data_IF_526598680290
#
_entry.id   IF_526598680290
#
_cell.length_a   1.000
_cell.length_b   1.000
_cell.length_c   1.000
_cell.angle_alpha   90.00
_cell.angle_beta   90.00
_cell.angle_gamma   90.00
#
_symmetry.space_group_name_H-M   'P 1'
#
loop_
_entity.id
_entity.type
_entity.pdbx_description
1 polymer ?
#
# COMPACT_ATOMS: atom_id res chain seq x y z
N UNK A 1 14.48 6.42 -4.94
CA UNK A 1 13.83 6.68 -5.96
C UNK A 1 14.20 6.00 -7.27
N UNK A 2 12.99 5.38 -7.45
CA UNK A 2 13.65 4.61 -8.88
C UNK A 2 12.46 4.83 -9.98
N UNK A 3 13.43 4.95 -11.18
CA UNK A 3 12.73 4.56 -12.55
C UNK A 3 11.57 3.08 -12.90
N UNK A 4 12.52 2.46 -12.18
CA UNK A 4 11.90 1.35 -11.77
C UNK A 4 11.95 0.63 -10.80
N UNK A 5 10.72 0.18 -10.11
CA UNK A 5 10.45 0.07 -8.63
C UNK A 5 10.28 -1.24 -7.88
N UNK A 6 11.07 -1.85 -7.01
CA UNK A 6 10.78 -2.82 -6.33
C UNK A 6 9.44 -3.15 -6.23
N UNK A 7 7.93 -2.20 -6.28
CA UNK A 7 6.80 -1.99 -5.79
C UNK A 7 6.13 -2.45 -6.81
N UNK A 8 5.48 -4.00 -6.73
CA UNK A 8 5.33 -5.01 -7.70
C UNK A 8 3.77 -4.15 -8.59
N UNK A 9 2.85 -3.36 -8.06
CA UNK A 9 1.62 -2.79 -8.45
C UNK A 9 2.20 -1.30 -9.07
N UNK A 10 3.50 -1.09 -9.09
CA UNK A 10 3.48 0.34 -9.86
C UNK A 10 4.87 0.10 -10.62
N UNK A 11 5.04 1.08 -11.11
CA UNK A 11 6.06 1.06 -12.60
C UNK A 11 7.51 2.08 -12.29
N UNK A 12 6.91 2.93 -11.52
CA UNK A 12 7.94 4.41 -10.89
C UNK A 12 7.18 4.74 -9.82
N UNK A 13 7.94 5.04 -8.67
CA UNK A 13 8.11 5.66 -7.38
C UNK A 13 8.45 7.53 -7.47
N UNK A 14 7.07 8.13 -7.02
CA UNK A 14 7.84 9.68 -6.89
C UNK A 14 7.47 9.98 -5.21
N UNK A 15 8.39 11.07 -4.81
CA UNK A 15 8.17 11.35 -3.44
C UNK A 15 8.17 12.65 -3.52
N UNK A 16 7.49 13.72 -3.21
CA UNK A 16 7.50 15.07 -3.28
C UNK A 16 8.07 15.77 -2.34
N UNK A 17 8.39 15.16 -1.32
CA UNK A 17 9.12 14.69 0.06
C UNK A 17 9.42 13.46 0.43
N UNK A 18 10.10 13.67 1.87
CA UNK A 18 10.44 12.40 2.90
C UNK A 18 10.11 12.77 4.28
N UNK A 19 9.96 11.94 4.53
CA UNK A 19 9.38 12.03 6.04
C UNK A 19 7.70 11.65 5.84
N UNK A 20 7.21 11.61 7.52
CA UNK A 20 5.85 11.70 7.70
C UNK A 20 5.89 11.16 9.43
N UNK A 21 4.66 11.75 9.71
CA UNK A 21 4.29 11.50 11.25
C UNK A 21 3.92 10.12 11.89
N UNK A 22 3.91 9.11 12.29
CA UNK A 22 3.36 8.08 12.76
C UNK A 22 2.12 8.34 13.43
N UNK A 23 1.20 7.46 12.99
CA UNK A 23 0.05 7.58 13.74
C UNK A 23 -0.88 6.09 14.21
N UNK A 24 -0.46 5.33 13.68
CA UNK A 24 -0.88 3.91 13.83
C UNK A 24 0.40 2.96 14.44
N UNK A 25 -0.45 1.71 15.00
CA UNK A 25 0.72 0.20 14.90
C UNK A 25 0.91 -0.02 13.67
N UNK A 26 0.62 0.02 12.71
CA UNK A 26 1.41 -0.22 11.13
C UNK A 26 2.95 0.82 11.18
N UNK A 27 2.96 1.83 11.42
CA UNK A 27 4.23 2.17 11.48
C UNK A 27 4.74 1.92 12.22
N UNK A 28 5.06 1.19 13.17
CA UNK A 28 6.00 0.84 14.25
C UNK A 28 7.43 -0.05 13.92
N UNK A 29 7.31 -0.61 12.60
CA UNK A 29 8.45 -1.35 11.83
C UNK A 29 8.94 -1.00 10.52
N UNK A 30 8.15 0.67 10.36
CA UNK A 30 8.17 1.28 8.48
C UNK A 30 9.34 1.22 8.20
N UNK A 31 9.72 0.46 7.40
CA UNK A 31 10.79 0.26 6.38
C UNK A 31 11.37 1.37 5.93
N UNK A 32 10.52 2.46 5.94
CA UNK A 32 11.07 4.51 5.03
C UNK A 32 11.73 4.87 6.59
N UNK A 33 11.53 4.68 8.24
CA UNK A 33 12.01 5.32 8.83
C UNK A 33 13.04 4.83 9.42
N UNK A 34 13.12 2.79 9.13
CA UNK A 34 14.18 1.75 9.44
C UNK A 34 15.71 2.68 8.13
N UNK A 35 15.20 3.07 6.84
CA UNK A 35 15.77 3.93 5.82
C UNK A 35 16.40 4.91 6.51
N UNK A 36 15.93 5.72 7.09
CA UNK A 36 16.06 7.46 7.38
C UNK A 36 16.70 7.27 8.37
N UNK A 37 16.93 6.64 9.32
CA UNK A 37 17.60 5.78 11.08
C UNK A 37 19.14 5.63 10.18
N UNK A 38 19.12 4.53 9.19
CA UNK A 38 20.86 4.29 8.26
C UNK A 38 21.15 5.18 7.38
N UNK A 39 20.17 6.37 7.41
CA UNK A 39 21.11 7.16 6.38
C UNK A 39 21.38 8.13 7.31
N UNK A 40 21.15 8.35 8.26
CA UNK A 40 21.35 9.24 9.67
C UNK A 40 20.16 10.68 9.70
N UNK A 41 19.09 10.17 9.13
CA UNK A 41 17.88 11.23 8.78
C UNK A 41 16.84 11.07 9.58
N UNK A 42 17.40 9.84 10.82
CA UNK A 42 16.02 9.58 11.64
C UNK A 42 15.16 10.96 11.89
N UNK A 43 15.32 12.54 11.83
CA UNK A 43 14.80 13.69 12.67
C UNK A 43 13.62 13.55 11.35
N UNK A 44 13.49 12.78 10.02
CA UNK A 44 12.63 12.91 8.82
C UNK A 44 11.26 12.09 9.58
N UNK A 45 10.82 11.22 10.52
CA UNK A 45 9.96 11.04 10.89
C UNK A 45 9.75 10.73 12.69
N UNK A 46 10.20 12.26 12.60
CA UNK A 46 9.86 12.20 14.54
C UNK A 46 9.64 14.56 14.45
N UNK A 47 9.80 14.59 13.16
CA UNK A 47 8.54 16.34 13.21
C UNK A 47 9.47 16.94 12.00
N UNK A 48 10.18 16.12 11.68
CA UNK A 48 10.57 17.37 10.19
C UNK A 48 10.48 16.72 8.62
N UNK A 49 10.47 17.86 8.05
CA UNK A 49 10.02 16.88 6.43
C UNK A 49 10.86 17.73 5.87
N UNK A 50 11.66 16.53 4.26
CA UNK A 50 12.58 17.45 3.70
C UNK A 50 12.02 17.09 2.25
N UNK A 51 11.78 18.80 1.58
CA UNK A 51 11.56 18.77 -0.04
C UNK A 51 12.41 17.81 -0.70
N UNK A 52 12.38 17.11 -2.33
CA UNK A 52 12.75 16.50 -2.77
C UNK A 52 13.34 17.44 -4.00
N UNK A 53 14.60 17.22 -4.38
CA UNK A 53 15.37 18.19 -5.58
C UNK A 53 14.60 17.99 -7.03
N UNK A 54 14.69 19.56 -7.52
CA UNK A 54 14.26 19.47 -8.95
C UNK A 54 14.38 18.56 -9.69
N UNK A 55 15.43 17.69 -9.92
CA UNK A 55 15.52 16.90 -10.39
C UNK A 55 14.98 15.97 -9.99
N UNK A 56 14.14 15.55 -9.42
CA UNK A 56 13.37 14.40 -8.96
C UNK A 56 11.53 14.89 -9.59
N UNK A 57 11.72 16.54 -9.24
CA UNK A 57 10.45 17.10 -9.75
C UNK A 57 10.21 16.60 -11.27
N UNK A 58 11.35 16.56 -11.84
CA UNK A 58 10.80 16.63 -13.25
C UNK A 58 11.11 14.94 -13.87
N UNK A 59 11.36 14.16 -13.04
CA UNK A 59 10.58 12.99 -13.65
C UNK A 59 9.40 12.07 -14.22
N UNK A 60 8.28 12.56 -13.42
CA UNK A 60 6.80 12.56 -13.35
C UNK A 60 6.92 12.99 -15.55
N UNK A 61 7.29 14.09 -15.29
CA UNK A 61 7.18 15.16 -16.98
C UNK A 61 7.94 14.46 -17.54
N UNK A 62 8.96 13.23 -17.16
CA UNK A 62 9.72 12.78 -18.36
C UNK A 62 8.64 11.47 -18.72
N UNK A 63 8.44 10.98 -17.49
CA UNK A 63 7.70 9.44 -17.47
C UNK A 63 6.23 10.07 -18.28
N UNK A 64 5.77 10.66 -18.54
CA UNK A 64 4.46 11.04 -19.24
C UNK A 64 4.55 11.18 -20.52
N UNK A 65 5.73 11.56 -21.23
CA UNK A 65 6.05 11.65 -22.49
C UNK A 65 6.09 10.30 -22.96
N UNK A 66 6.75 9.53 -22.43
CA UNK A 66 7.43 8.27 -22.50
C UNK A 66 6.32 7.63 -22.60
N UNK A 67 5.05 7.38 -21.68
CA UNK A 67 3.56 6.97 -22.06
C UNK A 67 2.85 7.51 -22.97
N UNK A 68 2.63 8.92 -22.86
CA UNK A 68 2.27 9.26 -23.96
C UNK A 68 2.45 9.05 -25.51
N UNK A 69 3.92 8.63 -25.69
CA UNK A 69 4.64 8.23 -26.50
C UNK A 69 4.77 6.52 -26.92
N UNK A 70 4.70 5.81 -26.32
CA UNK A 70 3.85 4.31 -25.93
C UNK A 70 2.07 3.89 -25.89
N UNK A 71 1.52 5.17 -25.69
CA UNK A 71 0.27 4.84 -25.49
C UNK A 71 -0.08 3.65 -24.47
N UNK A 72 0.42 3.61 -23.57
CA UNK A 72 0.48 2.58 -22.32
C UNK A 72 0.36 4.21 -21.08
N UNK A 73 -1.02 4.06 -20.30
CA UNK A 73 -0.44 4.80 -19.04
C UNK A 73 0.27 3.61 -17.98
N UNK A 74 1.37 4.75 -17.46
CA UNK A 74 2.36 4.48 -16.91
C UNK A 74 1.97 4.80 -14.91
N UNK A 75 2.17 3.34 -13.69
CA UNK A 75 1.54 3.59 -13.12
C UNK A 75 2.57 4.42 -11.64
N UNK A 76 2.31 5.46 -10.98
CA UNK A 76 3.58 5.79 -10.73
C UNK A 76 2.64 5.72 -8.82
N UNK A 77 3.45 5.21 -8.19
CA UNK A 77 3.39 5.41 -6.56
C UNK A 77 3.83 6.64 -6.23
N UNK A 78 2.92 7.30 -5.46
CA UNK A 78 2.76 8.51 -4.38
C UNK A 78 2.55 8.51 -3.35
N UNK A 79 3.30 8.44 -1.96
CA UNK A 79 4.52 8.46 -1.93
C UNK A 79 4.96 7.18 -1.35
N UNK A 80 6.17 6.89 -1.57
CA UNK A 80 6.89 5.11 -1.01
C UNK A 80 7.66 5.61 0.04
N UNK A 81 7.92 7.04 0.50
CA UNK A 81 8.90 7.46 1.65
C UNK A 81 7.99 9.16 2.18
N UNK A 82 6.77 8.98 1.98
CA UNK A 82 5.75 9.93 2.69
C UNK A 82 4.85 10.11 2.81
N UNK A 83 3.45 10.57 3.06
CA UNK A 83 2.00 10.70 3.22
C UNK A 83 1.58 11.78 2.61
N UNK A 84 1.21 11.71 1.48
CA UNK A 84 0.57 12.64 0.91
C UNK A 84 -0.54 13.78 1.31
N UNK A 85 -1.13 13.07 2.41
CA UNK A 85 -2.08 13.60 3.03
C UNK A 85 -1.37 13.97 4.64
N UNK A 86 -0.22 14.11 4.90
CA UNK A 86 0.38 14.70 6.23
C UNK A 86 -0.25 15.80 6.87
N UNK A 87 -0.47 16.27 7.93
CA UNK A 87 -0.81 17.91 8.27
C UNK A 87 0.27 18.59 8.30
N UNK A 88 1.81 17.81 8.97
CA UNK A 88 2.77 18.21 8.97
C UNK A 88 3.46 18.91 7.43
N UNK A 89 3.07 18.30 6.35
CA UNK A 89 3.70 18.20 4.84
C UNK A 89 3.33 19.97 4.22
N UNK A 90 4.22 20.93 4.44
CA UNK A 90 3.55 22.02 3.71
C UNK A 90 2.99 22.55 2.65
N UNK A 91 1.52 23.15 2.95
CA UNK A 91 0.63 22.97 1.98
C UNK A 91 1.05 23.38 0.46
N UNK A 92 2.00 24.63 0.62
CA UNK A 92 2.42 25.17 -0.97
C UNK A 92 3.09 23.91 -1.56
N UNK A 93 4.25 22.54 -1.10
CA UNK A 93 4.67 21.64 -1.44
C UNK A 93 3.49 20.26 -2.01
N UNK A 94 2.47 20.53 -1.63
CA UNK A 94 1.44 19.86 -1.94
C UNK A 94 0.72 20.34 -2.93
N UNK A 95 0.32 21.69 -2.91
CA UNK A 95 -0.34 22.29 -4.08
C UNK A 95 0.86 22.40 -5.69
N UNK A 96 1.96 22.47 -5.57
CA UNK A 96 2.99 21.91 -6.19
C UNK A 96 2.76 20.19 -6.97
N UNK A 97 2.23 19.51 -5.81
CA UNK A 97 2.31 17.84 -6.37
C UNK A 97 1.13 18.03 -7.40
N UNK A 98 -0.35 18.72 -6.85
CA UNK A 98 -1.59 18.77 -7.48
C UNK A 98 -0.95 19.20 -9.13
N UNK A 99 -0.24 20.28 -9.20
CA UNK A 99 -0.05 20.60 -10.41
C UNK A 99 0.41 19.72 -11.33
N UNK A 100 1.33 19.40 -10.41
CA UNK A 100 2.29 17.72 -11.38
C UNK A 100 1.65 17.10 -12.16
N UNK A 101 0.71 16.57 -11.03
CA UNK A 101 -0.42 15.41 -11.54
C UNK A 101 -1.31 15.39 -12.89
N UNK A 102 -1.73 16.98 -12.27
CA UNK A 102 -2.28 17.90 -13.76
C UNK A 102 -1.96 17.96 -15.06
N UNK A 103 -0.41 18.21 -14.92
CA UNK A 103 0.39 18.39 -15.86
C UNK A 103 0.96 16.82 -16.19
N UNK A 104 0.31 15.73 -15.58
CA UNK A 104 0.74 14.31 -16.39
C UNK A 104 -0.49 13.31 -16.34
N UNK A 105 -1.09 14.19 -17.20
CA UNK A 105 -2.18 13.25 -17.55
C UNK A 105 -2.25 11.62 -18.47
N UNK A 106 -1.18 11.38 -19.04
CA UNK A 106 -0.69 9.80 -19.14
C UNK A 106 -0.07 9.06 -17.90
N UNK A 107 0.27 9.36 -16.69
CA UNK A 107 0.46 8.64 -15.82
C UNK A 107 -0.88 8.64 -14.48
N UNK A 108 -0.85 7.37 -14.05
CA UNK A 108 -2.31 6.92 -13.38
C UNK A 108 -1.08 6.88 -12.05
N UNK A 109 -1.72 7.75 -11.46
CA UNK A 109 -1.17 8.12 -9.87
C UNK A 109 -2.02 7.12 -8.89
N UNK A 110 -1.17 6.66 -8.20
CA UNK A 110 -1.46 5.68 -6.82
C UNK A 110 -1.51 6.47 -5.88
N UNK A 111 -2.22 7.36 -4.65
CA UNK A 111 -1.86 7.89 -4.10
C UNK A 111 -2.29 7.23 -2.36
N UNK A 112 -1.64 6.71 -1.59
CA UNK A 112 -2.17 5.51 -0.28
C UNK A 112 -1.60 7.02 1.19
N UNK A 113 -2.44 7.01 1.84
CA UNK A 113 -2.49 7.65 2.86
C UNK A 113 -2.96 6.58 4.33
N UNK A 114 -2.60 7.17 5.45
CA UNK A 114 -3.00 6.24 6.56
C UNK A 114 -4.12 7.31 7.47
N UNK A 115 -4.31 8.52 6.71
CA UNK A 115 -5.22 9.58 6.98
C UNK A 115 -6.15 9.67 6.21
N UNK A 116 -7.17 9.24 5.16
CA UNK A 116 -8.15 9.32 4.72
C UNK A 116 -9.10 10.40 4.72
N UNK A 117 -9.26 10.85 6.49
CA UNK A 117 -10.26 12.06 6.79
C UNK A 117 -9.30 13.19 6.67
N UNK A 118 -8.38 13.14 6.03
CA UNK A 118 -7.60 14.83 5.47
C UNK A 118 -7.53 14.83 4.19
N UNK A 119 -8.15 14.09 3.26
CA UNK A 119 -7.99 13.52 1.70
C UNK A 119 -9.05 15.37 0.97
N UNK A 120 -10.34 14.59 1.59
CA UNK A 120 -11.51 15.69 1.04
C UNK A 120 -11.03 17.65 1.45
N UNK A 121 -10.25 17.21 2.60
CA UNK A 121 -9.79 19.09 3.03
C UNK A 121 -8.65 19.71 2.61
N UNK A 122 -7.70 18.48 1.45
CA UNK A 122 -6.42 18.91 1.02
C UNK A 122 -6.45 18.46 -0.72
N UNK A 123 -7.23 18.09 -0.80
CA UNK A 123 -7.41 18.16 -2.30
C UNK A 123 -7.59 19.45 -3.06
N UNK A 124 -7.64 19.58 -4.35
CA UNK A 124 -7.38 20.74 -4.71
C UNK A 124 -8.64 21.47 -5.24
N UNK A 125 -9.27 22.44 -5.25
CA UNK A 125 -10.56 22.78 -5.67
C UNK A 125 -11.02 22.10 -6.97
N UNK A 126 -10.38 22.23 -8.10
CA UNK A 126 -10.72 21.36 -9.58
C UNK A 126 -10.97 20.08 -9.01
N UNK A 127 -11.01 19.62 -8.24
CA UNK A 127 -11.20 17.98 -8.21
C UNK A 127 -12.25 17.77 -8.76
N UNK A 128 -13.25 18.28 -8.76
CA UNK A 128 -14.32 18.21 -9.31
C UNK A 128 -15.20 16.79 -8.75
N UNK A 129 -16.63 16.66 -8.86
CA UNK A 129 -17.53 15.66 -8.29
C UNK A 129 -17.01 14.40 -8.78
N UNK A 130 -16.69 13.99 -9.93
CA UNK A 130 -15.99 12.86 -10.54
C UNK A 130 -14.49 12.34 -9.69
N UNK A 131 -13.85 13.15 -9.40
CA UNK A 131 -12.25 12.82 -9.24
C UNK A 131 -11.49 13.24 -10.71
N UNK A 132 -9.93 13.06 -10.01
CA UNK A 132 -9.30 13.58 -11.15
C UNK A 132 -9.32 12.09 -12.36
N UNK A 133 -9.17 11.55 -13.48
CA UNK A 133 -9.26 10.62 -14.17
C UNK A 133 -7.93 9.57 -13.71
N UNK A 134 -7.03 10.23 -13.60
CA UNK A 134 -5.60 9.61 -13.57
C UNK A 134 -4.87 9.72 -12.43
N UNK A 135 -5.99 9.70 -11.28
CA UNK A 135 -5.67 9.02 -9.82
C UNK A 135 -6.78 8.58 -9.04
N UNK A 136 -5.66 7.34 -8.42
CA UNK A 136 -6.39 5.97 -7.53
C UNK A 136 -6.11 6.79 -6.10
N UNK A 137 -7.06 6.96 -5.42
CA UNK A 137 -6.76 6.87 -3.91
C UNK A 137 -7.04 5.80 -3.34
N UNK A 138 -6.03 5.88 -1.83
CA UNK A 138 -5.85 4.49 -1.50
C UNK A 138 -5.89 4.63 0.26
N UNK A 139 -6.29 3.79 0.67
CA UNK A 139 -5.87 4.29 2.35
C UNK A 139 -5.69 2.49 2.51
N UNK A 140 -4.61 2.78 3.99
CA UNK A 140 -3.81 1.42 4.71
C UNK A 140 -4.74 1.34 5.96
N UNK A 141 -4.94 -0.09 5.85
CA UNK A 141 -5.67 -0.46 7.10
C UNK A 141 -4.85 -1.90 7.82
N UNK A 142 -4.48 -1.88 9.21
CA UNK A 142 -3.62 -2.88 9.41
C UNK A 142 -4.51 -4.16 10.32
N UNK A 143 -5.99 -3.71 10.28
CA UNK A 143 -6.69 -4.50 10.98
C UNK A 143 -8.16 -4.02 10.80
N UNK A 144 -9.22 -4.57 11.27
CA UNK A 144 -10.52 -4.50 10.85
C UNK A 144 -10.98 -2.91 11.58
N UNK A 145 -10.43 -2.53 12.71
CA UNK A 145 -10.30 -1.45 13.68
C UNK A 145 -9.87 -0.33 12.64
N UNK A 146 -8.73 -0.49 11.95
CA UNK A 146 -8.20 0.84 11.03
C UNK A 146 -8.74 0.62 10.17
N UNK A 147 -9.81 -0.30 9.45
CA UNK A 147 -10.06 -0.34 8.20
C UNK A 147 -11.14 0.22 8.50
N UNK A 148 -12.38 0.16 9.12
CA UNK A 148 -13.55 0.47 9.65
C UNK A 148 -13.04 2.14 9.91
N UNK A 149 -12.37 2.27 10.51
CA UNK A 149 -11.75 3.86 10.96
C UNK A 149 -11.60 4.76 9.66
N UNK A 150 -11.00 4.03 8.70
CA UNK A 150 -10.44 4.75 7.46
C UNK A 150 -10.96 4.61 6.66
N UNK A 151 -11.70 4.01 6.05
CA UNK A 151 -12.95 3.34 4.95
C UNK A 151 -14.01 4.13 5.02
N UNK A 152 -14.46 4.74 6.23
CA UNK A 152 -15.57 5.48 6.39
C UNK A 152 -15.42 7.20 5.62
N UNK A 153 -13.75 7.25 5.64
CA UNK A 153 -13.69 8.20 5.27
C UNK A 153 -13.06 8.66 3.29
N UNK A 154 -12.79 7.18 3.31
CA UNK A 154 -12.36 7.22 2.20
C UNK A 154 -13.15 7.14 0.86
N UNK A 155 -14.09 6.32 1.35
CA UNK A 155 -15.42 5.62 0.40
C UNK A 155 -16.26 6.45 0.00
N UNK A 156 -15.98 7.47 0.68
CA UNK A 156 -16.98 8.94 -0.03
C UNK A 156 -16.58 9.92 -0.69
N UNK A 157 -15.05 9.95 -0.89
CA UNK A 157 -14.19 10.64 -1.78
C UNK A 157 -13.97 10.93 -3.15
N UNK A 158 -14.83 11.65 -3.81
CA UNK A 158 -15.00 11.09 -5.65
C UNK A 158 -13.19 10.87 -6.07
N UNK A 159 -13.74 9.48 -6.38
CA UNK A 159 -12.45 9.65 -7.32
C UNK A 159 -12.46 8.41 -8.46
N UNK A 160 -12.12 7.81 -9.35
CA UNK A 160 -11.89 6.96 -10.76
C UNK A 160 -11.83 5.32 -9.92
N UNK A 161 -11.22 5.33 -8.95
CA UNK A 161 -10.74 4.01 -8.17
C UNK A 161 -10.44 4.28 -6.60
N UNK A 162 -10.59 3.94 -6.18
CA UNK A 162 -10.19 3.76 -4.15
C UNK A 162 -10.18 2.28 -3.97
N UNK A 163 -8.54 2.11 -3.59
CA UNK A 163 -8.24 0.97 -3.10
C UNK A 163 -7.81 0.84 -1.58
N UNK A 164 -8.08 -0.57 -1.01
CA UNK A 164 -7.40 -1.01 0.32
C UNK A 164 -5.84 -1.64 0.50
N UNK A 165 -4.71 -0.78 0.93
CA UNK A 165 -3.70 -1.62 0.81
C UNK A 165 -3.82 -2.33 2.39
N UNK A 166 -4.12 -3.30 2.70
CA UNK A 166 -3.69 -4.36 4.06
C UNK A 166 -2.44 -4.68 4.30
N UNK A 167 -1.89 -3.48 4.52
CA UNK A 167 -0.30 -3.57 4.65
C UNK A 167 -0.02 -2.93 5.60
N UNK A 168 0.95 -3.04 6.59
CA UNK A 168 1.13 -4.83 7.15
C UNK A 168 -0.21 -5.26 7.64
N UNK A 169 -0.72 -6.14 7.49
CA UNK A 169 -1.86 -7.22 8.06
C UNK A 169 -1.21 -7.82 9.25
N UNK A 170 -2.14 -7.11 10.82
CA UNK A 170 -1.69 -6.97 11.90
C UNK A 170 -2.92 -8.21 12.82
N UNK A 171 -4.03 -7.89 12.27
CA UNK A 171 -5.36 -8.41 12.59
C UNK A 171 -6.30 -8.69 11.69
N UNK A 172 -7.12 -9.17 11.96
CA UNK A 172 -8.19 -9.86 10.97
C UNK A 172 -9.05 -8.31 10.42
N UNK A 173 -9.48 -7.96 8.82
CA UNK A 173 -10.22 -7.09 8.38
C UNK A 173 -11.41 -7.09 8.76
N UNK A 174 -11.90 -8.05 8.73
CA UNK A 174 -13.70 -8.01 8.65
C UNK A 174 -14.14 -7.96 7.74
N UNK A 175 -15.63 -7.57 7.48
CA UNK A 175 -16.03 -7.60 6.12
C UNK A 175 -15.76 -6.35 5.67
N UNK A 176 -15.53 -6.52 4.32
CA UNK A 176 -14.86 -5.76 3.14
C UNK A 176 -16.45 -4.83 2.74
N UNK A 177 -17.43 -5.39 3.07
CA UNK A 177 -18.78 -4.57 2.68
C UNK A 177 -18.98 -3.96 3.72
N UNK A 178 -18.53 -2.99 4.19
CA UNK A 178 -18.45 -2.25 5.36
C UNK A 178 -19.53 -1.20 5.02
N UNK A 179 -20.98 -1.77 5.53
CA UNK A 179 -22.67 -0.85 6.11
C UNK A 179 -22.49 -0.93 4.19
N UNK A 180 -23.46 0.69 4.30
CA UNK A 180 -23.86 1.10 2.72
C UNK A 180 -23.09 1.70 2.41
N UNK A 181 -21.48 1.49 2.70
CA UNK A 181 -20.48 2.87 1.93
C UNK A 181 -19.60 1.42 0.61
N UNK A 182 -20.43 0.06 0.32
CA UNK A 182 -19.58 -0.61 -0.56
C UNK A 182 -18.12 -1.26 0.20
N UNK A 183 -17.77 -2.22 -1.08
CA UNK A 183 -15.98 -2.81 -1.08
C UNK A 183 -15.03 -1.85 -1.66
N UNK A 184 -14.07 -1.83 -1.10
CA UNK A 184 -12.73 -1.09 -2.37
C UNK A 184 -13.00 -1.62 -3.80
N UNK A 185 -12.46 -0.84 -4.51
CA UNK A 185 -12.53 -1.27 -6.06
C UNK A 185 -11.13 -2.06 -6.15
N UNK A 186 -10.37 -2.18 -5.27
CA UNK A 186 -8.66 -3.31 -5.47
C UNK A 186 -8.71 -3.11 -3.58
N UNK A 187 -7.93 -4.54 -3.58
CA UNK A 187 -7.39 -5.01 -2.51
C UNK A 187 -6.28 -5.41 -2.53
N UNK A 188 -4.84 -4.83 -1.92
CA UNK A 188 -3.99 -5.40 -1.78
C UNK A 188 -3.58 -6.41 -0.16
N UNK A 189 -3.27 -6.99 0.04
CA UNK A 189 -2.56 -7.85 0.85
C UNK A 189 -1.06 -7.97 1.27
N UNK A 190 -0.68 -8.09 2.13
CA UNK A 190 0.91 -7.97 2.49
C UNK A 190 1.12 -8.18 3.78
N UNK A 191 1.88 -9.25 4.18
CA UNK A 191 2.66 -9.12 5.77
C UNK A 191 3.97 -7.54 6.16
N UNK A 192 4.49 -7.70 7.11
CA UNK A 192 5.21 -6.46 7.59
C UNK A 192 6.84 -7.39 7.38
N UNK A 193 7.64 -6.80 7.08
CA UNK A 193 9.22 -6.93 6.45
C UNK A 193 10.04 -6.22 7.05
N UNK A 194 11.45 -6.63 7.40
CA UNK A 194 12.20 -6.30 7.56
C UNK A 194 12.42 -5.96 9.56
N UNK A 195 13.17 -5.51 10.04
CA UNK A 195 13.90 -5.59 11.26
C UNK A 195 12.24 -5.53 12.35
N UNK A 196 12.35 -6.32 13.05
CA UNK A 196 11.09 -6.30 13.56
C UNK A 196 9.86 -6.93 13.33
N UNK A 197 9.70 -7.64 12.21
CA UNK A 197 8.41 -7.73 11.26
C UNK A 197 7.89 -8.78 12.15
N UNK A 198 6.41 -8.40 12.18
CA UNK A 198 5.34 -9.43 12.82
C UNK A 198 4.50 -10.18 12.15
N UNK A 199 4.54 -10.96 12.38
CA UNK A 199 3.89 -11.91 11.19
C UNK A 199 2.34 -11.87 11.37
N UNK A 200 1.89 -12.39 9.81
CA UNK A 200 0.23 -12.35 9.35
C UNK A 200 0.18 -14.24 9.12
N UNK A 201 -1.55 -13.60 9.95
CA UNK A 201 -1.93 -15.27 10.14
C UNK A 201 -2.44 -15.69 8.85
N UNK A 202 -2.02 -16.50 8.18
CA UNK A 202 -2.70 -17.30 6.97
C UNK A 202 -4.18 -17.03 6.69
N UNK A 203 -4.76 -17.57 7.36
CA UNK A 203 -6.53 -17.08 7.35
C UNK A 203 -7.54 -15.95 6.93
N UNK A 204 -6.23 -14.81 8.25
CA UNK A 204 -6.98 -13.62 7.06
C UNK A 204 -6.62 -13.11 5.71
N UNK A 205 -5.50 -13.54 4.81
CA UNK A 205 -5.23 -13.22 3.97
C UNK A 205 -6.15 -14.21 3.09
N UNK A 206 -6.54 -15.44 3.32
CA UNK A 206 -7.61 -16.25 2.79
C UNK A 206 -8.94 -15.54 3.12
N UNK A 207 -9.37 -15.26 3.65
CA UNK A 207 -10.70 -14.75 4.17
C UNK A 207 -10.93 -13.63 3.17
N UNK A 208 -9.57 -12.74 3.29
CA UNK A 208 -9.72 -11.40 2.45
C UNK A 208 -10.20 -11.66 1.03
N UNK A 209 -9.14 -12.76 0.22
CA UNK A 209 -9.68 -13.20 -0.95
C UNK A 209 -10.90 -14.10 -1.27
N UNK A 210 -11.03 -14.20 -0.31
CA UNK A 210 -12.42 -14.98 -0.57
C UNK A 210 -13.78 -14.15 -0.78
N UNK A 211 -13.61 -13.14 0.35
CA UNK A 211 -14.50 -12.14 0.30
C UNK A 211 -14.36 -11.13 -0.84
N UNK A 212 -13.31 -10.66 -1.77
CA UNK A 212 -12.94 -10.18 -3.06
C UNK A 212 -13.60 -10.64 -4.08
N UNK A 213 -13.43 -12.33 -3.87
CA UNK A 213 -14.21 -13.09 -5.29
C UNK A 213 -15.33 -13.18 -4.72
N UNK A 214 -16.11 -12.86 -4.18
CA UNK A 214 -17.97 -13.12 -3.80
C UNK A 214 -18.03 -11.60 -4.11
N UNK A 215 -17.30 -10.55 -3.85
CA UNK A 215 -17.63 -9.58 -4.31
C UNK A 215 -17.38 -8.51 -5.74
N UNK A 216 -16.32 -9.10 -6.47
CA UNK A 216 -15.64 -8.98 -7.72
C UNK A 216 -14.93 -8.01 -7.68
N UNK A 217 -14.32 -8.09 -6.68
CA UNK A 217 -12.99 -6.77 -6.15
C UNK A 217 -11.72 -7.48 -6.71
N UNK A 218 -10.91 -7.08 -7.70
CA UNK A 218 -9.81 -7.69 -8.14
C UNK A 218 -9.04 -8.02 -6.60
N UNK A 219 -7.95 -8.18 -6.37
CA UNK A 219 -7.13 -9.04 -5.44
C UNK A 219 -5.90 -9.16 -5.72
N UNK A 220 -4.89 -8.40 -4.81
CA UNK A 220 -3.47 -8.54 -5.09
C UNK A 220 -3.43 -9.02 -3.75
N UNK A 221 -2.11 -10.25 -3.84
CA UNK A 221 -1.68 -10.81 -2.18
C UNK A 221 -0.14 -10.63 -2.93
N UNK A 222 0.51 -9.78 -2.42
CA UNK A 222 1.89 -9.00 -2.48
C UNK A 222 2.94 -9.63 -1.39
N UNK A 223 3.01 -10.41 -1.02
CA UNK A 223 3.82 -10.81 -0.28
C UNK A 223 3.53 -11.92 1.00
N UNK A 224 4.23 -12.60 1.79
CA UNK A 224 4.35 -12.62 3.34
C UNK A 224 4.80 -11.84 4.53
N UNK A 225 5.69 -11.30 3.88
CA UNK A 225 6.72 -10.70 4.61
C UNK A 225 7.66 -11.17 5.17
N UNK A 226 8.23 -11.03 6.85
CA UNK A 226 9.50 -11.87 6.76
C UNK A 226 8.85 -13.52 7.49
N UNK A 227 7.40 -13.47 7.61
CA UNK A 227 7.24 -14.63 8.08
C UNK A 227 6.47 -15.70 7.08
N UNK A 228 6.86 -16.85 7.06
CA UNK A 228 5.99 -17.63 6.18
C UNK A 228 5.18 -19.00 6.95
N UNK A 229 3.79 -18.77 7.11
CA UNK A 229 3.09 -19.72 7.31
C UNK A 229 3.37 -21.03 7.40
N UNK A 230 3.04 -22.13 7.84
CA UNK A 230 3.50 -23.54 8.02
C UNK A 230 2.39 -24.18 7.19
N UNK A 231 2.76 -25.00 6.06
CA UNK A 231 2.12 -25.31 5.02
C UNK A 231 2.31 -24.63 3.52
N UNK A 232 2.67 -23.26 4.17
CA UNK A 232 2.72 -22.15 2.51
C UNK A 232 4.11 -23.09 1.88
N UNK A 233 3.89 -23.04 0.60
CA UNK A 233 5.19 -23.15 -0.61
C UNK A 233 6.16 -21.45 0.01
N UNK A 234 7.10 -22.01 -0.54
CA UNK A 234 8.44 -20.95 -0.38
C UNK A 234 8.34 -20.13 -1.97
N UNK A 235 9.25 -19.20 -1.92
CA UNK A 235 9.22 -18.51 -3.25
C UNK A 235 10.29 -18.72 -3.99
N UNK A 236 10.90 -20.18 -3.79
CA UNK A 236 12.04 -20.56 -4.27
C UNK A 236 12.99 -21.62 -4.14
N UNK A 237 14.02 -21.59 -4.14
CA UNK A 237 14.60 -22.92 -3.43
C UNK A 237 15.22 -22.68 -2.15
N UNK A 238 14.99 -23.70 -1.15
CA UNK A 238 15.16 -23.72 0.08
C UNK A 238 16.41 -23.93 0.83
N UNK A 239 17.69 -23.41 1.19
CA UNK A 239 17.93 -24.05 1.52
C UNK A 239 17.48 -24.85 3.30
N UNK A 240 18.49 -25.14 4.28
CA UNK A 240 17.83 -25.98 5.43
C UNK A 240 17.23 -24.75 6.08
N UNK A 241 15.36 -24.72 6.27
CA UNK A 241 14.83 -23.82 7.03
C UNK A 241 15.29 -24.33 8.65
N UNK A 242 15.30 -23.80 9.68
CA UNK A 242 15.19 -24.26 11.11
C UNK A 242 14.00 -23.91 11.56
N UNK A 243 13.18 -25.29 11.71
CA UNK A 243 11.67 -25.74 11.55
C UNK A 243 11.65 -25.14 13.08
N UNK A 244 12.57 -25.95 14.21
CA UNK A 244 12.32 -25.31 15.70
C UNK A 244 12.80 -23.89 15.81
N UNK A 245 12.58 -22.99 15.05
CA UNK A 245 12.83 -21.50 14.84
C UNK A 245 11.05 -21.24 14.40
N UNK A 246 10.17 -21.08 14.91
CA UNK A 246 8.85 -20.94 14.91
C UNK A 246 8.07 -19.36 15.92
N UNK A 247 7.35 -19.20 15.28
CA UNK A 247 6.23 -18.65 16.40
C UNK A 247 4.35 -19.05 16.42
N UNK A 248 3.91 -18.45 16.83
CA UNK A 248 2.28 -19.00 16.75
C UNK A 248 1.57 -17.38 16.96
N UNK A 249 0.65 -17.72 16.04
CA UNK A 249 -0.36 -16.68 15.31
C UNK A 249 -1.96 -17.20 15.88
N UNK A 250 -2.81 -16.53 16.46
CA UNK A 250 -3.61 -16.95 16.36
C UNK A 250 -4.60 -15.75 15.43
N UNK A 251 -5.97 -16.42 15.20
CA UNK A 251 -6.62 -15.92 13.90
C UNK A 251 -7.09 -14.30 14.99
N UNK A 252 -7.49 -14.28 16.50
CA UNK A 252 -7.75 -12.96 16.94
C UNK A 252 -6.86 -12.09 17.04
N UNK A 253 -5.53 -11.87 16.43
CA UNK A 253 -4.05 -11.44 16.83
C UNK A 253 -3.83 -11.91 17.82
N UNK A 254 -3.90 -12.59 18.75
CA UNK A 254 -3.37 -13.14 19.88
C UNK A 254 -2.11 -13.56 19.37
N UNK A 255 -0.97 -13.86 20.52
CA UNK A 255 0.14 -15.30 20.24
C UNK A 255 -0.24 -16.22 21.48
N UNK A 256 0.68 -17.14 21.09
CA UNK A 256 0.22 -18.73 21.70
C UNK A 256 -0.04 -20.57 20.95
N UNK A 257 0.38 -20.94 21.27
CA UNK A 257 0.11 -22.13 20.54
C UNK A 257 -1.36 -22.93 21.31
N UNK A 258 -2.03 -22.71 22.05
CA UNK A 258 -2.53 -23.09 23.24
C UNK A 258 -4.27 -22.79 22.58
N UNK A 259 -4.44 -22.74 21.05
CA UNK A 259 -5.67 -22.28 20.49
C UNK A 259 -5.80 -23.29 19.10
N UNK A 260 -7.08 -23.84 19.00
CA UNK A 260 -7.63 -24.37 17.95
C UNK A 260 -7.06 -23.76 16.38
N UNK A 261 -6.81 -22.18 16.60
CA UNK A 261 -6.75 -21.32 15.71
C UNK A 261 -5.26 -20.61 15.23
N UNK A 262 -4.33 -21.19 16.46
CA UNK A 262 -3.00 -20.97 16.13
C UNK A 262 -2.45 -21.91 14.70
N UNK A 263 -2.08 -20.55 14.31
CA UNK A 263 -1.16 -20.89 12.95
C UNK A 263 0.11 -20.66 13.30
N UNK A 264 1.42 -21.69 13.11
CA UNK A 264 2.85 -21.72 13.25
C UNK A 264 3.01 -20.90 12.24
N UNK A 265 4.15 -19.77 12.30
CA UNK A 265 4.83 -19.17 11.17
C UNK A 265 6.69 -18.80 11.45
N UNK A 266 7.17 -19.45 10.70
CA UNK A 266 9.07 -19.47 10.16
C UNK A 266 9.52 -18.08 9.67
N UNK A 267 10.30 -17.66 10.70
CA UNK A 267 11.01 -16.29 10.48
C UNK A 267 12.32 -16.51 9.37
N UNK A 268 11.64 -16.42 7.92
CA UNK A 268 12.27 -17.41 6.66
C UNK A 268 12.97 -16.10 6.34
N UNK A 269 12.48 -14.71 6.57
CA UNK A 269 12.79 -13.53 5.18
C UNK A 269 12.09 -13.39 4.62
N UNK A 270 11.76 -12.16 3.98
CA UNK A 270 10.98 -11.60 2.62
C UNK A 270 11.11 -12.60 1.66
N UNK A 271 12.48 -12.37 1.21
CA UNK A 271 13.04 -13.29 -0.12
C UNK A 271 12.22 -14.53 -0.34
N UNK A 272 12.63 -15.81 0.99
CA UNK A 272 12.10 -16.67 0.95
C UNK A 272 10.80 -17.16 1.21
N UNK A 273 9.98 -16.23 1.76
CA UNK A 273 8.86 -16.53 2.34
C UNK A 273 7.87 -16.41 1.09
N UNK A 274 8.15 -15.20 0.09
CA UNK A 274 7.53 -15.09 -1.54
C UNK A 274 6.49 -14.51 -1.17
N UNK A 275 5.54 -14.92 -2.46
CA UNK A 275 4.09 -13.96 -2.78
C UNK A 275 3.38 -15.15 -3.42
N UNK A 276 3.59 -16.36 -2.73
CA UNK A 276 2.55 -17.44 -3.70
C UNK A 276 1.18 -17.25 -1.86
N UNK A 277 0.27 -17.80 -2.28
CA UNK A 277 -0.82 -17.51 -1.47
C UNK A 277 -1.85 -18.78 -1.96
N UNK A 278 -1.28 -20.09 -1.21
CA UNK A 278 -2.20 -21.32 -1.02
C UNK A 278 -1.13 -21.68 -2.10
N UNK A 279 0.14 -21.42 -2.71
CA UNK A 279 1.09 -22.05 -4.09
C UNK A 279 0.16 -21.00 -5.43
N UNK A 280 -0.73 -20.03 -5.12
CA UNK A 280 -0.90 -19.74 -6.02
C UNK A 280 -0.94 -17.92 -5.66
N UNK A 281 -0.58 -17.03 -7.36
CA UNK A 281 0.19 -16.17 -7.53
C UNK A 281 -1.37 -15.30 -7.24
N UNK A 282 -1.49 -14.35 -6.59
CA UNK A 282 -2.49 -13.09 -7.26
C UNK A 282 -1.87 -12.04 -7.02
N UNK A 283 -2.48 -11.64 -8.45
CA UNK A 283 -1.89 -10.22 -9.23
C UNK A 283 -2.59 -9.36 -9.72
N UNK A 284 -3.70 -9.68 -9.16
CA UNK A 284 -4.85 -8.65 -10.13
C UNK A 284 -4.88 -7.10 -9.98
N UNK A 285 -4.68 -6.45 -10.86
CA UNK A 285 -4.75 -5.03 -10.93
C UNK A 285 -5.70 -4.75 -11.78
N UNK A 286 -7.01 -3.67 -11.21
CA UNK A 286 -7.86 -2.88 -12.04
C UNK A 286 -7.80 -2.16 -13.30
N UNK A 287 -8.49 -2.47 -14.00
CA UNK A 287 -8.69 -1.69 -15.15
C UNK A 287 -9.37 -0.61 -15.18
N UNK A 288 -9.03 0.88 -14.93
CA UNK A 288 -10.37 1.88 -15.40
C UNK A 288 -10.93 1.89 -16.90
N UNK A 289 -12.13 1.40 -17.12
CA UNK A 289 -12.93 1.68 -18.20
C UNK A 289 -12.31 3.21 -18.67
N UNK A 290 -12.19 3.94 -19.76
CA UNK A 290 -12.25 5.21 -20.04
C UNK A 290 -11.10 6.17 -20.25
N UNK A 291 -9.86 5.40 -20.78
CA UNK A 291 -8.80 6.37 -21.36
C UNK A 291 -8.97 6.03 -22.70
N UNK A 292 -9.94 5.90 -23.38
CA UNK A 292 -9.67 5.39 -24.91
C UNK A 292 -10.02 6.82 -25.60
N UNK A 293 -8.91 7.51 -26.56
CA UNK A 293 -9.01 8.60 -27.69
C UNK A 293 -10.03 9.65 -27.44
N UNK A 294 -9.03 10.61 -27.51
CA UNK A 294 -9.57 12.18 -28.10
C UNK A 294 -9.37 11.21 -29.96
N UNK A 295 -10.43 11.94 -30.47
CA UNK A 295 -10.23 11.86 -32.23
C UNK A 295 -9.79 13.20 -32.02
#
# INVERSE_FOLDING_TARGET
MAEATGIEWADSTFNPWVGCTKISPACDNCYAEGWAKRAGEAGLWSGTLRRTSVQNWNLPRRWNREAAAAGAPRRVFCASLADVFDNQADPAWRADLWRLIRETPALTWFLLTKRPQNVRKMLPPEWGEAGWPNVWLGTTAEDEEYYLKRWRHLSVVPAPLRFLSYEPALGPLGDLRFQDKGAPDWLIVGGESGPGARPMHPAWAREVRDQCSQAGVPFMFKQWGDWLPEGQPTGGEIGQINLWRRDWIRLDGGQGAYSPTAAAVHPIGKKRAGRLLDGVEHIAIPTVAGTASHE
#
